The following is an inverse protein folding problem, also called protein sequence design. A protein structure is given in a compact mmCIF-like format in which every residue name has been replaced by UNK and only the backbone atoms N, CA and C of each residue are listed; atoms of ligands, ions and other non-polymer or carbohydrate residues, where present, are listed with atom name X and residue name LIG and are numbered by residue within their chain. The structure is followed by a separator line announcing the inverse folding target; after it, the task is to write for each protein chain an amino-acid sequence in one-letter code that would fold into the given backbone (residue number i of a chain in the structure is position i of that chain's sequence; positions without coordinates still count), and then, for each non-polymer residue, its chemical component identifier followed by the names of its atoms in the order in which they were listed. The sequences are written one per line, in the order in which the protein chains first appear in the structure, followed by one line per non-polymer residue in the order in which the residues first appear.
data_IF_651852491484
#
_entry.id   IF_651852491484
#
_cell.length_a   1.000
_cell.length_b   1.000
_cell.length_c   1.000
_cell.angle_alpha   90.00
_cell.angle_beta   90.00
_cell.angle_gamma   90.00
#
_symmetry.space_group_name_H-M   'P 1'
#
loop_
_entity.id
_entity.type
_entity.pdbx_description
1 polymer ?
#
# COMPACT_ATOMS: atom_id res chain seq x y z
N UNK A 1 -5.69 9.76 3.62
CA UNK A 1 -5.84 9.60 1.64
C UNK A 1 -7.61 9.25 1.92
N UNK A 2 -8.33 9.52 1.38
CA UNK A 2 -9.87 9.37 1.17
C UNK A 2 -9.54 7.82 0.49
N UNK A 3 -10.41 6.75 0.65
CA UNK A 3 -10.90 5.35 -0.06
C UNK A 3 -10.69 5.57 -1.53
N UNK A 4 -11.13 6.75 -2.17
CA UNK A 4 -10.68 6.67 -3.62
C UNK A 4 -9.64 7.00 -4.16
N UNK A 5 -8.82 8.12 -3.40
CA UNK A 5 -7.14 8.02 -3.91
C UNK A 5 -6.66 6.82 -3.24
N UNK A 6 -7.28 6.23 -2.45
CA UNK A 6 -6.55 4.76 -2.33
C UNK A 6 -6.39 3.88 -2.79
N UNK A 7 -7.52 3.73 -4.00
CA UNK A 7 -7.67 2.65 -4.71
C UNK A 7 -6.75 3.62 -6.56
N UNK A 8 -6.94 4.39 -6.13
CA UNK A 8 -6.15 4.93 -7.79
C UNK A 8 -4.30 4.83 -7.63
N UNK A 9 -4.31 5.12 -5.64
CA UNK A 9 -2.79 5.03 -5.48
C UNK A 9 -2.48 3.40 -5.47
N UNK A 10 -3.14 2.34 -4.97
CA UNK A 10 -3.23 1.21 -5.11
C UNK A 10 -3.00 0.81 -6.47
N UNK A 11 -4.07 1.07 -7.04
CA UNK A 11 -3.22 0.93 -9.47
C UNK A 11 -1.96 1.51 -9.48
N UNK A 12 -1.58 2.39 -8.93
CA UNK A 12 -0.41 3.02 -9.58
C UNK A 12 0.73 1.99 -8.87
N UNK A 13 1.05 1.56 -7.43
CA UNK A 13 1.58 0.79 -6.96
C UNK A 13 1.72 -0.29 -7.59
N UNK A 14 0.69 -1.46 -7.76
CA UNK A 14 0.73 -2.66 -8.72
C UNK A 14 1.08 -2.30 -10.02
N UNK A 15 0.84 -1.17 -10.76
CA UNK A 15 1.84 -1.08 -12.08
C UNK A 15 3.16 -0.61 -12.52
N UNK A 16 3.30 -0.20 -11.04
CA UNK A 16 4.88 -0.35 -11.09
C UNK A 16 5.42 -1.45 -11.49
N UNK A 17 7.05 -1.38 -12.19
CA UNK A 17 7.65 -2.08 -13.23
C UNK A 17 8.79 -2.75 -11.83
N UNK A 18 8.88 -2.12 -10.98
CA UNK A 18 10.47 -2.48 -10.08
C UNK A 18 10.30 -2.13 -8.47
N UNK A 19 10.46 -2.44 -7.25
CA UNK A 19 10.86 -2.42 -6.33
C UNK A 19 10.98 -0.82 -5.62
N UNK A 20 11.90 -0.40 -6.63
CA UNK A 20 12.44 1.03 -6.50
C UNK A 20 11.51 2.00 -6.75
N UNK A 21 10.75 1.76 -7.68
CA UNK A 21 9.58 2.79 -7.93
C UNK A 21 8.42 2.54 -7.14
N UNK A 22 7.73 1.30 -6.62
CA UNK A 22 7.24 1.00 -5.69
C UNK A 22 7.48 1.91 -4.28
N UNK A 23 9.04 2.14 -3.90
CA UNK A 23 9.59 2.11 -2.87
C UNK A 23 9.16 3.84 -2.83
N UNK A 24 9.57 4.76 -4.05
CA UNK A 24 9.28 6.00 -4.16
C UNK A 24 7.93 6.33 -4.47
N UNK A 25 6.76 5.62 -4.93
CA UNK A 25 5.68 6.03 -4.77
C UNK A 25 5.30 5.98 -2.91
N UNK A 26 5.53 4.86 -2.25
CA UNK A 26 5.40 4.46 -0.77
C UNK A 26 5.84 6.12 0.23
N UNK A 27 7.37 6.41 -0.46
CA UNK A 27 8.37 7.83 0.69
C UNK A 27 6.91 8.94 -0.39
N UNK A 28 6.67 9.21 -1.19
CA UNK A 28 6.30 10.02 -1.41
C UNK A 28 4.57 10.30 -1.22
N UNK A 29 3.52 9.19 -0.75
CA UNK A 29 2.52 9.64 0.20
C UNK A 29 2.91 9.39 1.45
N UNK A 30 4.13 8.86 1.72
CA UNK A 30 4.65 8.77 3.68
C UNK A 30 3.26 9.66 4.61
N UNK A 31 2.92 10.57 3.92
CA UNK A 31 2.44 11.55 5.17
C UNK A 31 0.69 11.18 5.57
N UNK A 32 0.22 10.84 4.12
CA UNK A 32 -1.22 10.59 3.53
C UNK A 32 -1.73 9.19 3.93
N UNK A 33 -1.05 8.47 4.56
CA UNK A 33 -1.13 7.40 5.32
C UNK A 33 -1.73 7.36 6.65
N UNK A 34 -3.27 7.34 6.38
CA UNK A 34 -4.05 7.26 7.90
C UNK A 34 -4.71 5.87 8.47
N UNK A 35 -5.78 5.83 8.80
CA UNK A 35 -6.74 4.48 9.35
C UNK A 35 -7.40 4.42 8.28
N UNK A 36 -8.14 5.23 7.11
CA UNK A 36 -8.64 5.01 6.51
C UNK A 36 -8.20 4.23 5.35
N UNK A 37 -6.99 4.77 4.80
CA UNK A 37 -6.09 3.96 4.08
C UNK A 37 -5.65 2.33 4.12
N UNK A 38 -5.47 1.86 5.54
CA UNK A 38 -5.25 0.54 5.81
C UNK A 38 -6.36 -0.44 6.12
N UNK A 39 -7.68 0.29 6.07
CA UNK A 39 -8.74 -0.26 6.26
C UNK A 39 -9.08 -0.30 4.43
N UNK A 40 -8.77 0.23 3.82
CA UNK A 40 -9.39 0.29 2.15
C UNK A 40 -8.27 -1.09 1.63
N UNK A 41 -6.96 -0.95 2.15
CA UNK A 41 -5.97 -1.77 1.86
C UNK A 41 -6.08 -3.11 1.68
N UNK A 42 -6.59 -3.08 3.06
CA UNK A 42 -6.96 -3.98 3.61
C UNK A 42 -8.40 -4.91 3.26
N UNK A 43 -9.76 -4.15 2.78
CA UNK A 43 -10.54 -4.71 2.07
C UNK A 43 -10.15 -5.04 0.60
N UNK A 44 -9.43 -4.58 -0.27
CA UNK A 44 -8.79 -4.38 -1.33
C UNK A 44 -8.33 -5.86 -1.36
N UNK A 45 -7.39 -6.09 -0.24
CA UNK A 45 -6.63 -7.73 -0.06
C UNK A 45 -7.75 -8.77 -0.42
N UNK A 46 -8.64 -8.49 0.82
CA UNK A 46 -9.51 -9.68 0.92
C UNK A 46 -10.11 -9.77 -0.09
N UNK A 47 -11.10 -8.54 -1.14
CA UNK A 47 -11.45 -9.05 -2.28
C UNK A 47 -10.43 -9.89 -3.48
N UNK A 48 -9.55 -9.56 -3.52
CA UNK A 48 -8.55 -9.83 -4.15
C UNK A 48 -8.42 -11.57 -3.99
N UNK A 49 -8.11 -11.92 -2.76
CA UNK A 49 -8.06 -13.06 -2.42
C UNK A 49 -9.25 -14.16 -2.48
N UNK A 50 -10.50 -13.12 -2.72
CA UNK A 50 -11.60 -13.90 -2.33
C UNK A 50 -12.07 -14.01 -4.05
N UNK A 51 -11.30 -13.21 -5.17
CA UNK A 51 -11.74 -13.33 -6.57
C UNK A 51 -10.76 -14.37 -6.81
N UNK A 52 -9.83 -15.27 -6.36
CA UNK A 52 -8.90 -16.37 -6.44
C UNK A 52 -7.32 -15.68 -6.79
N UNK A 53 -7.36 -14.14 -6.80
CA UNK A 53 -5.95 -13.69 -7.02
C UNK A 53 -4.81 -13.67 -5.99
N UNK A 54 -4.75 -13.85 -5.76
CA UNK A 54 -3.60 -14.15 -4.86
C UNK A 54 -2.52 -13.67 -4.73
N UNK A 55 -2.15 -13.44 -6.09
CA UNK A 55 -0.33 -12.85 -6.17
C UNK A 55 -0.87 -11.52 -6.08
N UNK A 56 -1.87 -11.01 -6.12
CA UNK A 56 -2.36 -9.12 -6.01
C UNK A 56 -2.15 -9.14 -4.59
N UNK A 57 -3.28 -10.18 -4.11
CA UNK A 57 -3.23 -10.04 -2.93
C UNK A 57 -2.11 -10.12 -1.32
N UNK A 58 -0.84 -11.06 -1.80
CA UNK A 58 0.12 -11.56 -1.46
C UNK A 58 1.22 -9.70 -1.68
N UNK A 59 0.73 -9.01 -3.00
CA UNK A 59 1.43 -8.01 -3.38
C UNK A 59 0.90 -6.83 -2.10
N UNK A 60 -0.21 -6.51 -2.53
CA UNK A 60 -0.73 -5.77 -1.52
C UNK A 60 -0.20 -5.95 -0.03
N UNK A 61 -0.55 -6.89 0.50
CA UNK A 61 0.18 -7.20 1.76
C UNK A 61 1.45 -7.27 1.67
N UNK A 62 2.37 -7.17 1.34
CA UNK A 62 3.94 -7.51 0.94
C UNK A 62 3.73 -5.48 0.95
N UNK A 63 3.14 -4.61 0.32
CA UNK A 63 3.24 -3.32 0.41
C UNK A 63 2.90 -2.37 1.64
N UNK A 64 1.81 -3.03 2.31
CA UNK A 64 1.40 -2.78 3.74
C UNK A 64 2.41 -2.46 4.38
N UNK A 65 3.21 -3.76 4.22
CA UNK A 65 4.72 -3.83 5.83
C UNK A 65 5.54 -2.95 4.97
N UNK A 66 5.57 -2.80 3.63
CA UNK A 66 6.83 -1.67 3.95
C UNK A 66 6.38 -0.54 3.91
N UNK A 67 4.95 -0.43 3.90
CA UNK A 67 4.41 1.12 4.70
C UNK A 67 4.91 0.89 6.51
N UNK A 68 4.43 -0.23 7.05
CA UNK A 68 4.82 -0.09 8.34
C UNK A 68 6.11 0.44 8.25
N UNK A 69 6.89 0.11 7.87
CA UNK A 69 8.61 -0.33 8.01
C UNK A 69 9.11 0.97 7.57
N UNK A 70 8.64 2.02 6.77
CA UNK A 70 8.83 3.22 6.31
C UNK A 70 8.51 4.35 7.24
N UNK A 71 7.16 4.02 8.16
CA UNK A 71 6.70 4.46 9.23
C UNK A 71 7.38 4.68 10.32
N UNK A 72 7.84 3.00 10.83
CA UNK A 72 8.69 2.95 11.99
C UNK A 72 9.60 3.36 11.99
N UNK A 73 10.49 3.36 10.66
CA UNK A 73 12.01 4.19 10.74
C UNK A 73 11.72 5.23 10.50
N UNK A 74 10.84 6.20 10.15
CA UNK A 74 10.31 7.25 10.37
C UNK A 74 10.22 7.90 11.83
N UNK A 75 9.65 7.31 12.92
CA UNK A 75 8.86 7.53 14.16
C UNK A 75 10.69 7.50 14.99
N UNK A 76 11.28 5.97 14.67
CA UNK A 76 12.42 6.12 15.33
C UNK A 76 13.75 7.23 14.60
N UNK A 77 13.68 8.13 13.78
CA UNK A 77 14.33 9.12 12.98
C UNK A 77 14.09 10.35 13.45
N UNK A 78 13.09 10.64 14.49
CA UNK A 78 12.22 12.10 14.47
C UNK A 78 12.52 12.43 16.06
#
# INVERSE_FOLDING_TARGET
MNRAETLAWIELVLDSLDDHETMAIIRESSNDFDGEFFETINSETERYAAEKDQATADRLTAIARAIAVVRKNRAENL
#
